data_IF_980654202457
#
_entry.id   IF_980654202457
#
_cell.length_a   1.000
_cell.length_b   1.000
_cell.length_c   1.000
_cell.angle_alpha   90.00
_cell.angle_beta   90.00
_cell.angle_gamma   90.00
#
_symmetry.space_group_name_H-M   'P 1'
#
loop_
_entity.id
_entity.type
_entity.pdbx_description
1 polymer ?
#
# COMPACT_ATOMS: atom_id res chain seq x y z
N UNK A 1 1.33 10.15 4.39
CA UNK A 1 1.99 9.28 3.90
C UNK A 1 1.86 7.71 3.78
N UNK A 2 2.77 7.91 2.67
CA UNK A 2 2.36 6.12 1.82
C UNK A 2 3.94 5.41 2.33
N UNK A 3 3.29 3.85 2.56
CA UNK A 3 4.34 2.79 2.58
C UNK A 3 4.13 1.50 1.78
N UNK A 4 4.95 1.43 1.29
CA UNK A 4 5.17 0.06 0.54
C UNK A 4 5.93 -1.27 1.41
N UNK A 5 4.83 -2.14 1.06
CA UNK A 5 4.94 -3.26 1.93
C UNK A 5 5.23 -4.22 0.98
N UNK A 6 6.30 -5.13 0.41
CA UNK A 6 6.19 -6.60 -0.09
C UNK A 6 6.57 -7.39 -0.07
N UNK A 7 6.02 -8.65 -0.36
CA UNK A 7 5.69 -9.63 0.31
C UNK A 7 6.67 -10.84 -1.23
N UNK A 8 7.57 -10.64 -1.63
CA UNK A 8 8.41 -11.32 -2.80
C UNK A 8 8.23 -10.29 -3.88
N UNK A 9 7.35 -10.56 -4.60
CA UNK A 9 6.89 -10.04 -5.74
C UNK A 9 5.66 -8.88 -5.97
N UNK A 10 4.63 -9.22 -4.55
CA UNK A 10 3.53 -8.60 -4.01
C UNK A 10 3.83 -7.30 -3.41
N UNK A 11 3.42 -6.52 -4.31
CA UNK A 11 3.67 -5.09 -3.64
C UNK A 11 2.16 -4.52 -3.14
N UNK A 12 2.12 -4.28 -1.67
CA UNK A 12 0.97 -3.23 -1.38
C UNK A 12 1.45 -1.86 -0.83
N UNK A 13 0.59 -1.12 -1.52
CA UNK A 13 0.68 0.29 -1.27
C UNK A 13 -0.24 0.75 0.22
N UNK A 14 0.44 0.71 0.98
CA UNK A 14 -0.57 0.65 2.57
C UNK A 14 -0.31 2.29 2.75
N UNK A 15 -1.77 3.27 2.39
CA UNK A 15 -1.64 4.45 3.19
C UNK A 15 -2.66 5.11 4.22
N UNK A 16 -1.37 6.05 4.65
CA UNK A 16 -2.26 6.31 6.50
C UNK A 16 -3.12 7.18 6.10
N UNK A 17 -3.79 7.44 7.16
CA UNK A 17 -5.08 8.21 7.27
C UNK A 17 -5.00 8.61 8.65
N UNK A 18 -5.48 9.68 9.51
CA UNK A 18 -5.85 9.97 10.64
C UNK A 18 -6.37 8.51 11.64
N UNK A 19 -6.78 7.65 11.33
CA UNK A 19 -7.54 6.82 12.06
C UNK A 19 -6.78 4.94 11.87
N UNK A 20 -5.30 5.28 10.94
CA UNK A 20 -5.21 3.96 10.58
C UNK A 20 -4.47 3.78 9.07
N UNK A 21 -4.78 2.76 8.48
CA UNK A 21 -3.85 2.01 7.27
C UNK A 21 -5.22 1.63 6.58
N UNK A 22 -5.00 2.10 5.07
CA UNK A 22 -6.03 1.89 4.01
C UNK A 22 -4.91 0.90 2.80
N UNK A 23 -5.31 -0.40 2.16
CA UNK A 23 -4.77 -0.83 1.09
C UNK A 23 -5.75 -1.16 0.44
N UNK A 24 -4.76 -1.55 -0.97
CA UNK A 24 -5.38 -2.37 -2.28
C UNK A 24 -4.53 -3.91 -2.32
N UNK A 25 -5.31 -5.22 -2.17
CA UNK A 25 -4.73 -6.40 -2.50
C UNK A 25 -4.73 -6.33 -4.25
N UNK A 26 -3.19 -6.38 -4.96
CA UNK A 26 -2.87 -6.48 -6.38
C UNK A 26 -3.36 -7.36 -6.75
N UNK A 27 -3.61 -8.60 -6.16
CA UNK A 27 -3.88 -9.97 -7.15
C UNK A 27 -5.73 -9.90 -6.94
N UNK A 28 -6.60 -9.39 -5.93
CA UNK A 28 -7.75 -9.71 -6.16
C UNK A 28 -8.60 -8.05 -6.12
N UNK A 29 -7.66 -6.76 -6.01
CA UNK A 29 -8.33 -5.65 -6.01
C UNK A 29 -9.17 -5.22 -4.79
N UNK A 30 -9.38 -6.14 -3.64
CA UNK A 30 -9.93 -5.93 -2.72
C UNK A 30 -9.31 -4.95 -1.87
N UNK A 31 -10.22 -3.81 -1.31
CA UNK A 31 -9.66 -3.10 -0.32
C UNK A 31 -9.97 -3.26 1.10
N UNK A 32 -8.87 -2.71 2.32
CA UNK A 32 -8.84 -3.06 3.01
C UNK A 32 -8.89 -1.80 3.93
N UNK A 33 -9.22 -1.95 5.69
CA UNK A 33 -8.84 -0.41 6.28
C UNK A 33 -8.80 -1.07 7.26
N UNK A 34 -7.40 -0.57 7.86
CA UNK A 34 -7.08 -1.13 9.30
C UNK A 34 -6.88 -0.09 10.29
N UNK A 35 -8.06 0.24 11.27
CA UNK A 35 -7.69 1.22 12.04
C UNK A 35 -6.49 1.27 12.98
N UNK A 36 -5.79 0.36 13.12
CA UNK A 36 -4.67 -0.03 13.46
C UNK A 36 -3.18 0.51 12.99
N UNK A 37 -2.26 0.41 13.31
CA UNK A 37 -0.74 1.39 12.97
C UNK A 37 -0.73 -0.03 11.48
N UNK A 38 0.29 0.66 10.99
CA UNK A 38 1.00 -0.35 10.18
C UNK A 38 1.36 -1.67 10.37
N UNK A 39 1.41 -2.71 11.56
CA UNK A 39 1.82 -3.42 11.92
C UNK A 39 0.30 -4.81 11.24
N UNK A 40 -0.34 -3.81 12.02
CA UNK A 40 -1.90 -4.45 12.04
C UNK A 40 -2.18 -4.75 10.71
N UNK A 41 -1.78 -3.30 9.39
CA UNK A 41 -2.20 -3.54 8.07
C UNK A 41 -1.41 -4.93 7.58
N UNK A 42 -0.09 -4.76 7.86
CA UNK A 42 0.91 -6.01 7.45
C UNK A 42 0.39 -7.42 7.74
N UNK A 43 -0.42 -7.66 9.22
CA UNK A 43 -0.83 -8.61 9.24
C UNK A 43 -1.94 -8.88 8.45
N UNK A 44 -2.95 -8.26 8.44
CA UNK A 44 -3.98 -8.25 7.11
C UNK A 44 -3.65 -8.68 6.00
N UNK A 45 -2.92 -8.10 5.49
CA UNK A 45 -2.50 -8.17 4.50
C UNK A 45 -1.35 -9.83 4.08
N UNK A 46 -0.86 -9.92 5.17
CA UNK A 46 -0.26 -11.26 4.95
C UNK A 46 -1.16 -12.63 5.29
N UNK A 47 -2.59 -12.20 5.91
CA UNK A 47 -3.42 -13.19 6.49
C UNK A 47 -4.36 -13.52 5.06
N UNK A 48 -4.55 -12.47 4.29
CA UNK A 48 -5.27 -12.25 3.41
C UNK A 48 -4.62 -12.99 2.30
N UNK A 49 -3.39 -12.95 1.72
CA UNK A 49 -2.59 -13.57 0.70
C UNK A 49 -2.59 -15.28 1.46
N UNK A 50 -2.28 -15.16 2.56
CA UNK A 50 -2.41 -16.93 3.12
C UNK A 50 -3.72 -17.81 2.59
N UNK A 51 -4.75 -16.84 3.01
CA UNK A 51 -6.02 -17.68 2.94
C UNK A 51 -6.48 -17.33 1.49
N UNK A 52 -6.68 -16.20 0.89
CA UNK A 52 -6.95 -16.14 -0.27
C UNK A 52 -6.45 -16.91 -1.45
N UNK A 53 -4.98 -16.49 -1.30
CA UNK A 53 -4.11 -16.51 -2.43
C UNK A 53 -3.22 -17.61 -2.82
N UNK A 54 -3.35 -18.57 -1.27
CA UNK A 54 -2.64 -19.52 -0.77
C UNK A 54 -0.94 -19.62 -0.80
N UNK A 55 -0.73 -18.22 -1.07
CA UNK A 55 1.05 -17.70 -1.09
C UNK A 55 1.46 -18.12 0.34
N UNK A 56 2.00 -19.69 0.24
CA UNK A 56 3.00 -20.43 1.44
C UNK A 56 4.05 -21.11 1.09
N UNK A 57 5.35 -20.83 1.33
CA UNK A 57 5.13 -19.95 2.23
C UNK A 57 5.22 -18.13 1.92
N UNK A 58 4.68 -17.34 2.96
CA UNK A 58 4.70 -15.84 2.42
C UNK A 58 6.02 -15.47 2.48
N UNK A 59 7.03 -14.92 1.65
CA UNK A 59 8.21 -14.64 1.65
C UNK A 59 8.35 -13.16 2.68
N UNK A 60 9.74 -13.43 3.19
CA UNK A 60 10.14 -11.87 4.34
C UNK A 60 9.82 -10.34 3.57
N UNK A 61 8.98 -9.36 4.42
CA UNK A 61 8.65 -7.97 4.10
C UNK A 61 9.70 -7.09 4.07
N UNK A 62 9.62 -6.42 3.00
CA UNK A 62 10.48 -5.50 2.88
C UNK A 62 9.39 -4.26 3.07
N UNK A 63 9.68 -3.30 3.82
CA UNK A 63 9.03 -2.30 3.82
C UNK A 63 9.69 -0.82 3.40
N UNK A 64 9.25 -0.05 2.87
CA UNK A 64 10.03 0.93 1.99
C UNK A 64 8.54 2.25 2.12
N UNK A 65 8.94 3.26 3.12
CA UNK A 65 8.84 4.68 3.39
C UNK A 65 8.54 5.56 2.25
N UNK A 66 7.21 6.04 1.97
CA UNK A 66 7.51 6.95 0.60
C UNK A 66 7.33 7.94 1.13
N UNK A 67 8.47 9.13 1.33
CA UNK A 67 7.99 10.66 1.65
C UNK A 67 7.30 10.85 0.23
N UNK A 68 6.64 12.20 0.15
CA UNK A 68 5.67 12.35 -0.45
C UNK A 68 6.85 13.98 -1.22
N UNK A 69 7.66 13.61 -1.72
CA UNK A 69 8.09 14.07 -3.15
C UNK A 69 7.27 14.40 -4.37
N UNK A 70 5.97 14.48 -4.23
CA UNK A 70 5.19 14.67 -5.28
C UNK A 70 5.54 15.70 -5.86
N UNK A 71 6.45 15.56 -7.03
CA UNK A 71 6.17 17.17 -8.07
C UNK A 71 5.06 17.42 -8.60
N UNK A 72 4.67 18.42 -7.73
CA UNK A 72 3.20 19.32 -8.04
C UNK A 72 3.64 19.87 -9.99
N UNK A 73 3.39 18.71 -10.61
CA UNK A 73 3.40 19.17 -12.10
C UNK A 73 2.46 20.80 -11.98
N UNK A 74 3.23 21.84 -12.06
CA UNK A 74 2.74 23.18 -12.34
C UNK A 74 2.20 22.95 -13.61
N UNK A 75 0.90 22.97 -13.73
CA UNK A 75 0.02 22.86 -14.78
C UNK A 75 0.15 24.49 -15.48
N UNK A 76 1.33 25.23 -16.63
CA UNK A 76 1.38 26.04 -17.09
C UNK A 76 0.07 26.33 -17.81
N UNK A 77 -0.66 27.06 -17.35
CA UNK A 77 -1.61 27.34 -18.97
C UNK A 77 -1.17 27.91 -19.70
N UNK A 78 -0.89 27.07 -21.00
CA UNK A 78 -0.37 28.09 -22.12
C UNK A 78 -1.56 29.31 -22.33
N UNK A 79 -0.98 30.69 -22.20
CA UNK A 79 -1.72 31.85 -23.05
C UNK A 79 -1.97 31.31 -24.38
N UNK A 80 -3.50 31.24 -24.18
CA UNK A 80 -4.31 31.37 -25.75
C UNK A 80 -3.96 32.25 -26.50
N UNK A 81 -3.35 32.53 -27.39
CA UNK A 81 -3.07 33.37 -28.37
C UNK A 81 -4.57 33.89 -29.22
#
# INVERSE_FOLDING_TARGET
MSTIVKYGMIEFKMEADSVGYAFNCPLCHQMFFCSGGLDHAKVTAREHLQQFHRVTPIPAETVTELDDDTPKVAIQHAPQA
#
